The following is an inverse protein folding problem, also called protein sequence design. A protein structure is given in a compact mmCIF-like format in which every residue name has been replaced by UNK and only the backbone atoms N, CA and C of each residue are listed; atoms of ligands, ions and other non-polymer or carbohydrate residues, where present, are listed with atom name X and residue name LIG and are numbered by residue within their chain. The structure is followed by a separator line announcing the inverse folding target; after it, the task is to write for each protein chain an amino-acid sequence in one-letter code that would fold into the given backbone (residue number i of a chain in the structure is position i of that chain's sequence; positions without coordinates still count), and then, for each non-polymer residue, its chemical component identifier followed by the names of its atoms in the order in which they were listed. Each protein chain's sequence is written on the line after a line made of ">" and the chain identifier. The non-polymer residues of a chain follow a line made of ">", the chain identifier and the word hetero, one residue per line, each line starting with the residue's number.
data_IF_897406452332
#
_entry.id   IF_897406452332
#
_cell.length_a   1.000
_cell.length_b   1.000
_cell.length_c   1.000
_cell.angle_alpha   90.00
_cell.angle_beta   90.00
_cell.angle_gamma   90.00
#
_symmetry.space_group_name_H-M   'P 1'
#
loop_
_entity.id
_entity.type
_entity.pdbx_description
1 polymer ?
#
# COMPACT_ATOMS: atom_id res chain seq x y z
N UNK A 1 -13.21 -0.43 -14.27
CA UNK A 1 -13.32 0.76 -14.10
C UNK A 1 -11.63 0.93 -13.21
N UNK A 2 -11.08 1.77 -14.02
CA UNK A 2 -9.86 2.16 -13.39
C UNK A 2 -9.87 3.29 -12.35
N UNK A 3 -8.20 3.33 -11.41
CA UNK A 3 -8.33 4.25 -10.30
C UNK A 3 -8.40 5.18 -10.71
N UNK A 4 -7.92 5.64 -12.18
CA UNK A 4 -7.75 7.18 -12.10
C UNK A 4 -9.26 7.81 -12.53
N UNK A 5 -10.38 6.86 -13.47
CA UNK A 5 -11.41 6.89 -13.58
C UNK A 5 -12.00 7.40 -11.89
N UNK A 6 -12.05 6.28 -10.93
CA UNK A 6 -12.52 6.74 -9.62
C UNK A 6 -12.64 8.18 -8.75
N UNK A 7 -11.07 8.26 -9.28
CA UNK A 7 -10.69 9.69 -8.71
C UNK A 7 -11.53 10.95 -9.30
N UNK A 8 -11.43 10.98 -10.98
CA UNK A 8 -12.21 12.36 -11.70
C UNK A 8 -13.66 12.04 -10.79
N UNK A 9 -14.54 10.55 -10.84
CA UNK A 9 -15.92 10.45 -10.77
C UNK A 9 -15.86 11.58 -8.78
N UNK A 10 -14.97 11.62 -8.23
CA UNK A 10 -14.63 11.51 -6.29
C UNK A 10 -14.47 13.79 -6.93
N UNK A 11 -13.48 14.02 -7.77
CA UNK A 11 -13.38 15.38 -7.74
C UNK A 11 -14.55 15.82 -8.28
N UNK A 12 -15.50 15.38 -9.13
CA UNK A 12 -16.88 15.59 -9.41
C UNK A 12 -17.89 15.65 -8.44
N UNK A 13 -18.08 14.78 -7.97
CA UNK A 13 -19.26 15.11 -6.45
C UNK A 13 -18.57 15.83 -5.49
N UNK A 14 -17.49 16.12 -5.25
CA UNK A 14 -16.94 17.07 -4.45
C UNK A 14 -16.84 18.59 -4.77
N UNK A 15 -16.69 19.22 -6.00
CA UNK A 15 -17.09 20.12 -6.83
C UNK A 15 -18.78 20.74 -6.91
N UNK A 16 -19.88 19.08 -6.80
CA UNK A 16 -21.13 19.34 -6.87
C UNK A 16 -21.28 19.39 -5.47
N UNK A 17 -20.88 19.28 -4.26
CA UNK A 17 -21.48 19.53 -3.45
C UNK A 17 -21.18 20.57 -2.89
N UNK A 18 -20.04 21.27 -2.92
CA UNK A 18 -19.23 22.66 -3.32
C UNK A 18 -20.74 23.57 -3.56
N UNK A 19 -20.85 23.35 -4.54
CA UNK A 19 -21.96 24.08 -5.10
C UNK A 19 -23.51 23.84 -4.84
N UNK A 20 -23.36 22.91 -4.40
CA UNK A 20 -25.08 22.55 -3.77
C UNK A 20 -24.96 23.37 -1.94
N UNK A 21 -24.03 23.18 -2.14
CA UNK A 21 -23.40 24.26 -0.18
C UNK A 21 -23.50 25.73 -0.61
N UNK A 22 -23.28 26.04 -1.91
CA UNK A 22 -23.23 27.68 -1.82
C UNK A 22 -24.47 27.78 -2.17
N UNK A 23 -25.48 26.63 -2.97
CA UNK A 23 -27.01 27.45 -3.41
C UNK A 23 -27.48 27.40 -1.75
N UNK A 24 -27.45 26.45 -0.92
CA UNK A 24 -28.20 26.50 0.30
C UNK A 24 -27.63 27.65 1.18
N UNK A 25 -26.27 28.09 1.25
CA UNK A 25 -25.72 29.17 1.67
C UNK A 25 -26.65 30.49 1.57
N UNK A 26 -26.66 30.92 -0.08
CA UNK A 26 -27.44 32.04 -0.27
C UNK A 26 -29.32 31.81 -0.19
N UNK A 27 -29.44 30.71 0.73
CA UNK A 27 -31.08 31.10 1.06
C UNK A 27 -31.28 31.41 2.33
N UNK A 28 -31.80 32.22 2.80
CA UNK A 28 -32.19 33.15 3.89
C UNK A 28 -32.73 32.38 4.85
N UNK A 29 -32.42 32.10 6.18
CA UNK A 29 -32.93 31.09 6.57
C UNK A 29 -33.89 31.76 7.59
N UNK A 30 -33.90 33.02 7.90
CA UNK A 30 -35.27 34.06 8.60
C UNK A 30 -36.68 34.18 7.82
N UNK A 31 -36.37 33.52 6.54
CA UNK A 31 -37.96 33.71 5.85
C UNK A 31 -38.63 32.55 5.58
N UNK A 32 -38.14 32.00 6.83
CA UNK A 32 -38.82 30.57 7.35
C UNK A 32 -39.98 30.81 8.99
N UNK A 33 -40.72 29.84 8.98
CA UNK A 33 -41.26 29.75 10.03
C UNK A 33 -40.44 28.94 10.86
N UNK A 34 -40.15 28.46 12.31
CA UNK A 34 -39.42 28.17 13.43
C UNK A 34 -38.98 26.29 12.70
N UNK A 35 -40.32 25.75 12.60
CA UNK A 35 -39.91 23.95 11.94
C UNK A 35 -39.22 24.08 10.60
N UNK A 36 -39.21 25.22 9.67
CA UNK A 36 -39.09 24.77 8.42
C UNK A 36 -37.53 25.97 8.33
N UNK A 37 -37.31 26.19 9.41
CA UNK A 37 -35.48 26.87 9.94
C UNK A 37 -34.99 26.12 10.26
N UNK A 38 -35.47 25.13 11.43
CA UNK A 38 -35.00 23.61 11.80
C UNK A 38 -34.19 23.39 10.95
N UNK A 39 -35.51 22.83 9.91
CA UNK A 39 -35.03 21.27 8.73
C UNK A 39 -34.12 22.21 7.62
N UNK A 40 -34.02 23.26 7.65
CA UNK A 40 -32.91 24.15 6.30
C UNK A 40 -31.60 24.03 7.12
N UNK A 41 -31.59 24.75 8.65
CA UNK A 41 -30.52 24.64 9.60
C UNK A 41 -29.57 22.90 9.71
N UNK A 42 -30.60 22.21 9.77
CA UNK A 42 -30.53 20.73 9.84
C UNK A 42 -29.63 20.12 8.85
N UNK A 43 -30.16 20.90 7.01
CA UNK A 43 -30.14 20.60 6.01
C UNK A 43 -28.23 21.14 5.65
N UNK A 44 -27.87 22.08 6.14
CA UNK A 44 -26.80 22.70 5.77
C UNK A 44 -25.51 21.82 6.89
N UNK A 45 -25.97 21.45 7.63
CA UNK A 45 -24.93 21.12 8.53
C UNK A 45 -25.23 19.81 8.10
N UNK A 46 -25.96 19.12 7.20
CA UNK A 46 -25.49 17.69 6.36
C UNK A 46 -24.41 17.77 5.52
N UNK A 47 -24.78 18.75 4.71
CA UNK A 47 -24.40 19.19 3.39
C UNK A 47 -22.26 19.55 3.95
N UNK A 48 -22.66 20.60 5.05
CA UNK A 48 -21.14 20.68 5.58
C UNK A 48 -20.52 19.40 6.38
N UNK A 49 -21.08 18.32 6.62
CA UNK A 49 -20.83 17.26 6.96
C UNK A 49 -19.95 16.13 6.28
N UNK A 50 -20.88 16.15 4.83
CA UNK A 50 -20.51 15.20 3.78
C UNK A 50 -19.40 15.67 3.38
N UNK A 51 -19.30 17.54 3.07
CA UNK A 51 -18.00 18.14 2.70
C UNK A 51 -16.90 17.78 3.35
N UNK A 52 -17.03 18.10 4.28
CA UNK A 52 -16.02 17.53 5.13
C UNK A 52 -15.23 16.23 5.35
N UNK A 53 -16.28 15.08 5.25
CA UNK A 53 -16.34 14.05 5.20
C UNK A 53 -15.44 12.82 3.93
N UNK A 54 -15.82 14.26 2.62
CA UNK A 54 -15.37 13.84 1.09
C UNK A 54 -13.74 14.44 1.22
N UNK A 55 -14.14 15.37 1.79
CA UNK A 55 -12.42 16.38 1.49
C UNK A 55 -11.54 15.76 2.29
N UNK A 56 -11.50 14.81 3.45
CA UNK A 56 -10.53 14.68 4.83
C UNK A 56 -10.49 13.15 4.23
N UNK A 57 -11.98 12.37 4.08
CA UNK A 57 -11.61 11.05 3.68
C UNK A 57 -10.68 10.57 2.16
N UNK A 58 -11.31 11.32 1.13
CA UNK A 58 -10.36 10.77 -0.27
C UNK A 58 -8.99 11.28 -0.22
N UNK A 59 -8.84 12.33 0.43
CA UNK A 59 -7.05 12.24 0.09
C UNK A 59 -5.87 11.42 0.94
N UNK A 60 -6.88 10.86 2.18
CA UNK A 60 -5.96 10.02 3.47
C UNK A 60 -6.60 8.66 2.15
N UNK A 61 -7.99 8.50 2.25
CA UNK A 61 -7.67 6.93 0.73
C UNK A 61 -6.60 6.90 -0.12
N UNK A 62 -6.39 8.04 -0.92
CA UNK A 62 -5.67 8.15 -1.96
C UNK A 62 -4.17 7.96 -1.91
N UNK A 63 -3.46 8.29 -0.69
CA UNK A 63 -2.46 8.57 0.15
C UNK A 63 -2.00 7.07 0.35
N UNK A 64 -3.13 5.87 1.22
CA UNK A 64 -3.23 4.74 1.93
C UNK A 64 -3.08 3.84 -0.03
N UNK A 65 -3.80 4.13 -1.08
CA UNK A 65 -3.39 3.33 -2.15
C UNK A 65 -2.31 3.24 -2.57
N UNK A 66 -1.86 4.63 -2.53
CA UNK A 66 -0.03 5.22 -3.21
C UNK A 66 0.72 4.59 -2.58
N UNK A 67 1.02 4.30 -0.54
CA UNK A 67 1.60 3.97 -0.04
C UNK A 67 1.48 2.27 -0.17
N UNK A 68 0.53 1.64 0.09
CA UNK A 68 0.35 0.42 -0.49
C UNK A 68 0.99 -0.44 -2.09
N UNK A 69 0.53 0.47 -2.82
CA UNK A 69 1.10 0.57 -4.42
C UNK A 69 1.95 0.25 -4.58
N UNK A 70 3.10 1.39 -3.70
CA UNK A 70 4.35 1.36 -3.74
C UNK A 70 4.89 0.37 -3.24
N UNK A 71 4.53 0.19 -1.92
CA UNK A 71 4.91 -1.42 -0.98
C UNK A 71 5.11 -2.14 -2.64
N UNK A 72 3.88 -2.69 -2.45
CA UNK A 72 3.64 -3.69 -3.56
C UNK A 72 4.95 -3.87 -4.76
N UNK A 73 5.06 -2.25 -5.72
CA UNK A 73 5.93 -2.65 -6.15
C UNK A 73 7.36 -2.90 -5.76
N UNK A 74 8.31 -2.29 -4.43
CA UNK A 74 8.83 -2.57 -3.67
C UNK A 74 9.26 -3.94 -3.31
N UNK A 75 8.28 -4.82 -2.88
CA UNK A 75 8.63 -6.31 -3.01
C UNK A 75 8.54 -7.07 -3.90
N UNK A 76 7.92 -6.47 -5.21
CA UNK A 76 8.18 -7.37 -6.34
C UNK A 76 9.74 -6.94 -7.21
N UNK A 77 9.75 -5.86 -6.71
CA UNK A 77 10.87 -5.88 -7.69
C UNK A 77 12.27 -6.47 -6.69
N UNK A 78 12.32 -6.77 -5.57
CA UNK A 78 13.25 -7.38 -4.66
C UNK A 78 12.52 -8.71 -5.01
N UNK A 79 11.75 -9.47 -5.13
CA UNK A 79 11.86 -10.80 -5.33
C UNK A 79 12.11 -11.12 -6.97
N UNK A 80 11.41 -10.25 -7.90
CA UNK A 80 11.90 -10.35 -9.25
C UNK A 80 13.98 -10.58 -9.26
N UNK A 81 14.55 -9.46 -8.50
CA UNK A 81 15.84 -9.44 -8.09
C UNK A 81 16.57 -10.50 -7.45
N UNK A 82 15.92 -11.13 -6.65
CA UNK A 82 16.31 -12.37 -5.79
C UNK A 82 15.74 -13.58 -6.92
N UNK A 83 14.62 -13.77 -8.04
CA UNK A 83 14.82 -14.75 -8.76
C UNK A 83 15.93 -14.24 -9.83
N UNK A 84 16.41 -13.60 -10.61
CA UNK A 84 16.97 -13.74 -11.66
C UNK A 84 18.61 -13.74 -11.24
N UNK A 85 18.75 -12.97 -10.23
CA UNK A 85 20.14 -13.87 -9.59
C UNK A 85 20.47 -15.40 -9.34
N UNK A 86 19.09 -15.86 -8.66
CA UNK A 86 19.45 -17.58 -8.67
C UNK A 86 19.18 -18.23 -9.71
N UNK A 87 18.57 -17.57 -10.94
CA UNK A 87 18.81 -17.79 -12.17
C UNK A 87 20.33 -17.90 -12.94
N UNK A 88 21.22 -16.53 -12.89
CA UNK A 88 22.56 -15.91 -13.32
C UNK A 88 23.32 -17.03 -12.16
N UNK A 89 23.08 -17.45 -11.06
CA UNK A 89 23.91 -18.65 -10.11
C UNK A 89 23.87 -20.05 -11.12
N UNK A 90 22.94 -20.05 -11.63
CA UNK A 90 23.19 -21.47 -12.14
C UNK A 90 23.39 -21.58 -13.69
N UNK A 91 24.30 -20.30 -14.30
CA UNK A 91 24.28 -20.40 -15.43
C UNK A 91 25.76 -19.95 -15.56
N UNK A 92 26.12 -19.04 -14.64
CA UNK A 92 27.48 -18.25 -14.67
C UNK A 92 28.35 -18.56 -13.83
N UNK A 93 29.49 -19.51 -13.33
CA UNK A 93 30.44 -20.11 -12.45
C UNK A 93 31.04 -18.75 -11.93
N UNK A 94 31.20 -18.11 -13.13
CA UNK A 94 32.13 -16.88 -12.18
C UNK A 94 31.60 -15.13 -11.12
N UNK A 95 29.64 -15.44 -11.30
CA UNK A 95 28.93 -14.72 -10.49
C UNK A 95 29.21 -14.62 -9.13
N UNK A 96 30.19 -15.41 -8.39
CA UNK A 96 30.34 -15.37 -7.21
C UNK A 96 31.28 -13.92 -6.98
N UNK A 97 32.13 -13.26 -8.01
CA UNK A 97 32.46 -12.27 -7.28
C UNK A 97 31.70 -11.04 -7.67
N UNK A 98 30.40 -11.10 -7.44
CA UNK A 98 29.16 -10.24 -7.27
C UNK A 98 28.40 -10.23 -6.18
N UNK A 99 28.82 -11.96 -5.32
CA UNK A 99 27.47 -12.08 -4.37
C UNK A 99 27.64 -10.83 -3.46
N UNK A 100 28.69 -10.36 -3.05
CA UNK A 100 28.90 -9.17 -2.35
C UNK A 100 27.96 -7.93 -2.37
N UNK A 101 28.20 -7.52 -3.47
CA UNK A 101 27.29 -6.31 -3.97
C UNK A 101 25.75 -6.52 -3.69
N UNK A 102 25.86 -7.92 -4.21
CA UNK A 102 23.86 -8.55 -4.30
C UNK A 102 23.39 -8.36 -3.10
N UNK A 103 24.25 -9.40 -2.31
CA UNK A 103 23.76 -9.35 -0.58
C UNK A 103 23.75 -8.32 -0.18
N UNK A 104 24.35 -7.21 -0.30
CA UNK A 104 23.97 -5.00 0.40
C UNK A 104 23.11 -5.21 -0.53
N UNK A 105 22.39 -5.06 -2.08
CA UNK A 105 21.43 -5.09 -2.38
C UNK A 105 20.17 -5.42 -1.58
N UNK A 106 20.27 -7.00 -1.47
CA UNK A 106 19.34 -7.31 -0.35
C UNK A 106 19.01 -7.13 0.74
N UNK A 107 20.17 -6.40 1.07
CA UNK A 107 20.07 -6.07 2.59
C UNK A 107 19.49 -4.67 2.29
N UNK A 108 19.72 -3.66 1.31
CA UNK A 108 18.87 -2.82 1.53
C UNK A 108 17.84 -2.65 0.84
N UNK A 109 17.55 -3.55 0.24
CA UNK A 109 15.40 -3.62 -0.04
C UNK A 109 15.07 -4.20 1.17
N UNK A 110 15.67 -5.02 1.73
CA UNK A 110 15.14 -5.58 2.98
C UNK A 110 15.06 -4.11 3.88
N UNK A 111 16.17 -3.74 4.13
CA UNK A 111 15.73 -2.26 5.68
C UNK A 111 14.05 -1.53 4.78
N UNK A 112 14.93 -1.34 3.54
CA UNK A 112 13.45 -0.43 2.66
C UNK A 112 12.21 -0.98 3.31
N UNK A 113 11.86 -1.58 2.60
CA UNK A 113 10.75 -2.59 3.03
C UNK A 113 9.84 -2.70 4.54
N UNK A 114 11.12 -3.47 5.11
CA UNK A 114 10.68 -3.39 6.73
C UNK A 114 10.47 -1.96 7.35
N UNK A 115 11.15 -0.95 7.04
CA UNK A 115 10.72 0.16 7.21
C UNK A 115 9.00 0.81 6.81
N UNK A 116 9.49 0.82 5.36
CA UNK A 116 7.31 0.32 5.30
C UNK A 116 6.73 -0.39 5.73
N UNK A 117 6.67 -1.42 5.94
CA UNK A 117 5.62 -2.89 6.46
C UNK A 117 5.55 -2.05 7.64
N UNK A 118 6.35 -1.67 8.82
CA UNK A 118 6.13 -0.82 10.08
C UNK A 118 5.48 0.43 9.84
N UNK A 119 5.12 0.68 8.98
CA UNK A 119 4.25 2.13 8.87
C UNK A 119 2.78 1.72 8.36
N UNK A 120 2.69 0.14 7.85
CA UNK A 120 1.36 0.21 7.57
C UNK A 120 0.64 0.09 9.43
N UNK A 121 -0.96 0.75 8.66
CA UNK A 121 -1.64 0.62 10.37
C UNK A 121 -2.19 -1.24 10.54
N UNK A 122 -2.25 -0.49 12.41
CA UNK A 122 -2.35 -1.81 13.00
C UNK A 122 -4.04 -2.25 12.96
N UNK A 123 -4.74 -1.93 12.44
CA UNK A 123 -6.33 -2.67 11.57
C UNK A 123 -5.99 -4.16 11.25
N UNK A 124 -5.37 -4.37 10.44
CA UNK A 124 -4.86 -5.47 10.15
C UNK A 124 -3.98 -6.30 10.38
N UNK A 125 -3.96 -6.59 12.43
CA UNK A 125 -3.43 -7.23 12.78
C UNK A 125 -2.69 -8.59 12.09
N UNK A 126 -3.64 -9.39 11.93
CA UNK A 126 -3.03 -10.71 11.40
C UNK A 126 -2.31 -11.33 10.34
N UNK A 127 -2.72 -9.97 8.84
CA UNK A 127 -1.50 -9.77 7.67
C UNK A 127 -0.37 -9.32 8.34
N UNK A 128 -0.30 -7.89 9.06
CA UNK A 128 1.22 -7.49 9.55
C UNK A 128 1.35 -8.23 10.13
N UNK A 129 1.16 -9.23 11.05
CA UNK A 129 2.02 -10.37 11.95
C UNK A 129 2.76 -11.26 10.46
N UNK A 130 1.68 -11.59 9.55
CA UNK A 130 2.30 -12.47 8.54
C UNK A 130 3.19 -12.17 7.64
N UNK A 131 3.35 -10.59 7.55
CA UNK A 131 4.44 -9.92 7.11
C UNK A 131 6.14 -9.65 7.51
N UNK A 132 5.44 -9.57 9.09
CA UNK A 132 6.86 -9.25 10.01
C UNK A 132 7.19 -10.90 9.94
N UNK A 133 6.57 -12.06 9.89
CA UNK A 133 7.23 -13.14 10.42
C UNK A 133 7.94 -13.54 8.69
N UNK A 134 7.51 -12.90 7.46
CA UNK A 134 8.49 -13.21 6.51
C UNK A 134 9.76 -12.16 5.97
N UNK A 135 9.26 -11.32 6.63
CA UNK A 135 10.63 -10.18 7.19
C UNK A 135 11.91 -10.94 7.89
N UNK A 136 11.33 -11.56 9.09
CA UNK A 136 12.23 -12.00 10.14
C UNK A 136 13.12 -13.24 8.94
N UNK A 137 11.88 -14.24 8.72
CA UNK A 137 12.60 -15.38 7.79
C UNK A 137 13.50 -14.64 6.46
N UNK A 138 13.18 -13.78 5.24
CA UNK A 138 13.69 -13.10 3.96
C UNK A 138 15.42 -12.40 4.96
N UNK A 139 15.41 -11.69 6.59
CA UNK A 139 17.05 -11.43 6.74
C UNK A 139 17.26 -12.66 7.31
N UNK A 140 16.86 -13.58 7.58
CA UNK A 140 17.53 -14.63 7.63
C UNK A 140 18.03 -15.12 7.02
N UNK A 141 17.66 -15.67 5.81
CA UNK A 141 18.07 -15.97 4.35
C UNK A 141 19.01 -15.13 4.27
N UNK A 142 18.97 -13.81 4.02
CA UNK A 142 20.13 -12.69 3.74
C UNK A 142 21.59 -12.79 4.74
N UNK A 143 20.97 -13.10 6.12
CA UNK A 143 21.96 -13.70 7.03
C UNK A 143 22.98 -15.27 6.51
N UNK A 144 22.12 -15.91 6.09
CA UNK A 144 22.60 -17.36 5.39
C UNK A 144 23.41 -16.98 4.20
N UNK A 145 23.39 -15.98 3.66
CA UNK A 145 23.70 -15.72 1.87
C UNK A 145 25.06 -15.39 2.78
N UNK A 146 25.71 -14.21 3.73
CA UNK A 146 26.31 -14.02 3.78
C UNK A 146 27.35 -14.72 4.40
N UNK A 147 27.03 -15.75 4.52
CA UNK A 147 28.01 -16.75 5.27
C UNK A 147 28.00 -18.15 4.90
N UNK A 148 27.06 -18.17 3.57
CA UNK A 148 27.41 -19.18 2.32
C UNK A 148 28.75 -19.24 1.89
N UNK A 149 29.87 -19.94 1.00
CA UNK A 149 30.63 -19.89 0.43
C UNK A 149 30.94 -19.36 -0.67
N UNK A 150 31.26 -18.48 -1.67
CA UNK A 150 30.90 -18.15 -3.38
C UNK A 150 30.91 -19.27 -4.25
N UNK A 151 31.56 -20.53 -3.84
CA UNK A 151 31.95 -21.41 -4.61
C UNK A 151 30.47 -22.71 -4.57
N UNK A 152 29.39 -22.25 -3.18
CA UNK A 152 28.31 -23.57 -3.06
C UNK A 152 27.19 -22.91 -3.70
N UNK A 153 27.28 -22.76 -5.22
CA UNK A 153 26.50 -22.13 -6.13
C UNK A 153 25.14 -22.76 -5.89
N UNK A 154 24.76 -24.09 -5.61
CA UNK A 154 23.21 -24.45 -5.45
C UNK A 154 22.82 -23.82 -4.25
N UNK A 155 23.41 -23.81 -3.32
CA UNK A 155 22.68 -23.72 -1.73
C UNK A 155 22.60 -21.78 -1.92
N UNK A 156 23.54 -21.01 -2.58
CA UNK A 156 23.26 -19.22 -2.76
C UNK A 156 21.42 -19.74 -3.94
N UNK A 157 21.75 -20.27 -4.70
CA UNK A 157 20.50 -20.07 -5.79
C UNK A 157 19.14 -20.95 -4.94
N UNK A 158 19.59 -21.62 -3.91
CA UNK A 158 18.28 -22.35 -3.42
C UNK A 158 17.86 -20.85 -1.95
N UNK A 159 18.76 -20.29 -1.52
CA UNK A 159 18.88 -19.27 -0.65
C UNK A 159 18.29 -17.99 -1.77
N UNK A 160 18.21 -17.69 -2.49
CA UNK A 160 17.86 -16.78 -3.43
C UNK A 160 15.96 -17.10 -4.23
N UNK A 161 15.67 -18.13 -4.23
CA UNK A 161 14.78 -18.61 -4.69
C UNK A 161 13.90 -18.37 -3.13
N UNK A 162 14.32 -19.07 -2.35
CA UNK A 162 13.70 -18.66 -1.19
C UNK A 162 13.30 -17.49 -0.65
N UNK A 163 13.93 -16.45 -0.44
CA UNK A 163 13.94 -14.86 -0.48
C UNK A 163 12.68 -14.64 -1.85
N UNK A 164 12.89 -14.78 -2.96
CA UNK A 164 11.81 -14.81 -4.06
C UNK A 164 10.38 -14.81 -3.67
N UNK A 165 10.33 -15.81 -3.30
CA UNK A 165 9.25 -17.11 -3.09
C UNK A 165 8.76 -15.87 -1.66
N UNK A 166 9.34 -15.55 -0.55
CA UNK A 166 8.79 -14.99 0.22
C UNK A 166 8.84 -13.28 -0.27
N UNK A 167 9.16 -13.09 -1.04
CA UNK A 167 8.85 -11.58 -1.52
C UNK A 167 7.45 -11.31 -2.39
N UNK A 168 7.33 -12.28 -3.42
CA UNK A 168 5.95 -13.19 -3.74
C UNK A 168 4.92 -13.04 -2.74
N UNK A 169 5.03 -14.05 -1.56
CA UNK A 169 4.16 -14.08 -0.59
C UNK A 169 3.69 -12.61 0.31
N UNK A 170 4.85 -11.98 0.41
CA UNK A 170 4.04 -10.26 0.54
C UNK A 170 3.18 -9.78 -0.30
N UNK A 171 3.52 -10.02 -1.54
CA UNK A 171 3.14 -9.32 -2.90
C UNK A 171 1.94 -9.35 -2.89
N UNK A 172 1.19 -10.78 -2.18
CA UNK A 172 0.09 -11.58 -2.14
C UNK A 172 -0.64 -11.11 -1.34
N UNK A 173 -0.10 -10.66 0.27
CA UNK A 173 -0.78 -10.38 1.36
C UNK A 173 -0.96 -8.90 1.04
N UNK A 174 -0.04 -7.72 0.36
CA UNK A 174 -0.11 -7.00 0.45
C UNK A 174 -1.53 -6.63 -0.77
N UNK A 175 -1.30 -6.95 -1.67
CA UNK A 175 -2.25 -6.65 -2.71
C UNK A 175 -4.09 -7.10 -2.41
N UNK A 176 -4.28 -8.18 -1.17
CA UNK A 176 -5.36 -8.89 -0.50
C UNK A 176 -5.36 -7.21 0.41
N UNK A 177 -4.41 -7.04 0.94
CA UNK A 177 -4.98 -5.59 1.96
C UNK A 177 -5.35 -4.23 1.05
N UNK A 178 -4.53 -3.77 0.26
CA UNK A 178 -5.56 -3.19 -1.02
C UNK A 178 -6.55 -3.15 -1.45
N UNK A 179 -6.94 -4.46 -1.63
CA UNK A 179 -8.24 -4.85 -2.10
C UNK A 179 -9.30 -4.89 -0.77
N UNK A 180 -8.71 -5.07 -0.11
CA UNK A 180 -9.99 -4.36 1.31
C UNK A 180 -10.08 -3.25 1.92
N UNK A 181 -8.94 -2.58 1.68
CA UNK A 181 -8.79 -0.78 1.75
C UNK A 181 -10.08 -0.24 0.51
N UNK A 182 -9.71 -0.33 -0.69
CA UNK A 182 -11.16 -0.20 -1.54
C UNK A 182 -12.26 -0.47 -1.34
N UNK A 183 -12.38 -2.39 -0.84
CA UNK A 183 -13.29 -2.58 -0.92
C UNK A 183 -14.60 -1.94 0.71
N UNK A 184 -13.60 -1.77 1.76
CA UNK A 184 -13.89 -0.58 3.11
C UNK A 184 -14.78 0.56 2.79
N UNK A 185 -14.12 1.33 1.50
CA UNK A 185 -14.46 2.51 0.82
C UNK A 185 -16.09 2.49 0.22
N UNK A 186 -15.96 1.00 -0.49
CA UNK A 186 -17.22 0.93 -1.07
C UNK A 186 -18.88 0.59 -0.41
N UNK A 187 -18.23 0.33 1.00
CA UNK A 187 -19.68 -0.14 1.48
C UNK A 187 -19.65 0.78 2.74
N UNK A 188 -19.07 2.15 2.56
CA UNK A 188 -19.25 3.44 3.18
C UNK A 188 -20.15 4.44 2.47
N UNK A 189 -20.58 3.99 1.30
CA UNK A 189 -21.87 4.38 0.26
C UNK A 189 -22.69 3.74 0.13
#
# INVERSE_FOLDING_TARGET
>A
MTINSSIEIITSIAETLTDVKSIFDKIPVNLFLPPNKKKLTDLKDKISLLENKINTGFPKLASLIRFYSRLISDVRIAGALSDKMAELYGLVPEIGTYTTTFTSSLQSDYSRISSSINQINSLDVEEKGSLDRILVEIRDQIQNLKRVSTNEHEKIKEILQKISTQYSDMESILSSLLEKILASFNQLS
#
